data_IF_906046720344
#
_entry.id   IF_906046720344
#
_cell.length_a   1.000
_cell.length_b   1.000
_cell.length_c   1.000
_cell.angle_alpha   90.00
_cell.angle_beta   90.00
_cell.angle_gamma   90.00
#
_symmetry.space_group_name_H-M   'P 1'
#
loop_
_entity.id
_entity.type
_entity.pdbx_description
1 polymer ?
#
# COMPACT_ATOMS: atom_id res chain seq x y z
N UNK A 1 -12.34 2.32 5.41
CA UNK A 1 -11.36 2.08 4.86
C UNK A 1 -10.19 1.83 5.90
N UNK A 2 -9.48 0.49 5.29
CA UNK A 2 -8.87 -0.13 6.28
C UNK A 2 -6.88 0.25 5.97
N UNK A 3 -6.27 0.52 7.33
CA UNK A 3 -4.99 0.92 6.57
C UNK A 3 -4.41 -0.55 6.91
N UNK A 4 -3.61 -0.95 5.87
CA UNK A 4 -2.33 -2.24 5.85
C UNK A 4 -1.33 -1.40 6.12
N UNK A 5 -0.67 -1.85 7.05
CA UNK A 5 0.93 -1.82 7.32
C UNK A 5 1.65 -3.11 6.47
N UNK A 6 2.57 -2.81 6.12
CA UNK A 6 3.55 -3.56 5.35
C UNK A 6 5.34 -2.70 5.91
N UNK A 7 5.75 -4.18 6.34
CA UNK A 7 7.06 -3.82 6.95
C UNK A 7 8.54 -4.74 6.16
N UNK A 8 9.18 -4.44 5.30
CA UNK A 8 10.40 -5.26 5.22
C UNK A 8 11.86 -4.75 4.92
N UNK A 9 12.70 -5.87 4.25
CA UNK A 9 13.69 -5.13 3.79
C UNK A 9 13.22 -4.28 2.08
N UNK A 10 14.23 -2.84 2.36
CA UNK A 10 14.42 -2.17 1.19
C UNK A 10 14.64 -2.71 0.21
N UNK A 11 14.40 -2.89 -0.65
CA UNK A 11 14.77 -3.78 -2.09
C UNK A 11 13.79 -2.83 -3.14
N UNK A 12 14.87 -2.80 -4.50
CA UNK A 12 13.90 -2.24 -5.72
C UNK A 12 12.92 -3.21 -6.28
N UNK A 13 11.29 -2.75 -6.24
CA UNK A 13 10.44 -2.93 -6.79
C UNK A 13 9.32 -3.78 -6.01
N UNK A 14 9.81 -3.40 -4.56
CA UNK A 14 9.34 -3.87 -3.10
C UNK A 14 7.43 -3.15 -3.57
N UNK A 15 7.52 -1.54 -3.59
CA UNK A 15 6.73 -1.20 -3.73
C UNK A 15 5.50 -0.95 -5.23
N UNK A 16 6.10 -1.91 -5.96
CA UNK A 16 5.63 -2.43 -7.33
C UNK A 16 4.68 -3.60 -7.37
N UNK A 17 5.28 -4.22 -6.13
CA UNK A 17 4.93 -5.89 -6.11
C UNK A 17 3.68 -5.59 -5.38
N UNK A 18 3.83 -4.83 -4.48
CA UNK A 18 2.94 -4.53 -3.20
C UNK A 18 1.29 -3.89 -4.12
N UNK A 19 1.74 -2.78 -4.65
CA UNK A 19 0.80 -2.17 -5.54
C UNK A 19 0.02 -2.90 -6.37
N UNK A 20 0.82 -4.10 -6.84
CA UNK A 20 0.45 -4.79 -8.14
C UNK A 20 -0.81 -5.53 -7.35
N UNK A 21 -0.56 -6.73 -6.06
CA UNK A 21 -1.42 -7.36 -5.35
C UNK A 21 -2.18 -6.92 -4.74
N UNK A 22 -2.40 -5.40 -4.46
CA UNK A 22 -3.03 -4.69 -3.67
C UNK A 22 -4.12 -4.43 -5.05
N UNK A 23 -4.01 -4.04 -6.10
CA UNK A 23 -5.12 -3.98 -7.30
C UNK A 23 -5.55 -5.03 -8.06
N UNK A 24 -4.75 -6.94 -8.05
CA UNK A 24 -5.34 -7.74 -8.52
C UNK A 24 -6.30 -8.29 -6.97
N UNK A 25 -6.13 -7.77 -6.06
CA UNK A 25 -7.26 -8.09 -5.40
C UNK A 25 -8.11 -6.88 -5.25
N UNK A 26 -8.49 -6.42 -6.08
CA UNK A 26 -9.81 -5.58 -6.33
C UNK A 26 -9.56 -4.48 -5.27
N UNK A 27 -8.52 -3.71 -4.70
CA UNK A 27 -8.74 -2.66 -3.64
C UNK A 27 -7.92 -1.46 -4.78
N UNK A 28 -8.21 -0.67 -3.91
CA UNK A 28 -7.52 0.83 -4.51
C UNK A 28 -7.28 1.89 -3.19
N UNK A 29 -6.33 1.90 -3.49
CA UNK A 29 -5.13 2.85 -2.84
C UNK A 29 -5.68 4.84 -2.67
N UNK A 30 -5.99 4.50 -1.66
CA UNK A 30 -6.41 6.57 -1.15
C UNK A 30 -5.42 7.10 -0.86
N UNK A 31 -4.70 6.43 0.08
CA UNK A 31 -3.11 7.13 0.49
C UNK A 31 -2.38 5.99 0.80
N UNK A 32 -0.78 6.41 0.58
CA UNK A 32 0.35 5.49 0.78
C UNK A 32 1.41 6.48 2.00
N UNK A 33 1.78 5.91 2.82
CA UNK A 33 2.98 6.31 3.45
C UNK A 33 3.85 5.59 3.45
N UNK A 34 5.14 6.22 3.06
CA UNK A 34 6.42 5.37 2.36
C UNK A 34 7.44 5.83 3.39
N UNK A 35 8.39 5.38 4.58
CA UNK A 35 9.44 5.10 5.27
C UNK A 35 10.38 4.47 5.28
N UNK A 36 11.51 4.63 4.40
CA UNK A 36 12.82 3.84 4.34
C UNK A 36 14.21 4.83 5.40
N UNK A 37 14.63 3.58 5.97
CA UNK A 37 15.58 3.98 6.62
C UNK A 37 16.52 2.63 7.51
N UNK A 38 17.76 2.57 7.70
CA UNK A 38 18.34 1.57 8.16
C UNK A 38 18.43 0.32 6.88
N UNK A 39 17.92 0.41 5.93
CA UNK A 39 17.99 -0.70 4.74
C UNK A 39 16.73 -1.89 5.06
N UNK A 40 15.54 -1.05 5.64
CA UNK A 40 14.17 -1.32 5.75
C UNK A 40 13.08 -0.63 5.34
N UNK A 41 12.08 -0.63 4.87
CA UNK A 41 10.75 0.11 4.28
C UNK A 41 9.96 -0.48 4.90
N UNK A 42 8.85 0.57 5.47
CA UNK A 42 7.81 0.44 6.60
C UNK A 42 6.27 1.39 5.46
N UNK A 43 5.72 0.69 4.96
CA UNK A 43 4.66 1.41 4.00
C UNK A 43 3.44 0.96 4.55
N UNK A 44 2.53 2.26 4.91
CA UNK A 44 0.85 2.34 5.26
C UNK A 44 0.43 2.45 4.16
N UNK A 45 -0.74 1.64 3.79
CA UNK A 45 -1.50 2.26 2.66
C UNK A 45 -3.15 2.20 2.95
N UNK A 46 -3.69 3.11 2.83
CA UNK A 46 -4.66 3.63 3.44
C UNK A 46 -6.00 3.19 2.08
N UNK A 47 -6.99 1.67 2.19
CA UNK A 47 -7.47 1.27 1.04
C UNK A 47 -8.70 1.11 1.36
N UNK A 48 -9.24 0.74 -0.11
CA UNK A 48 -10.84 0.56 0.19
C UNK A 48 -10.71 -0.46 -1.12
N UNK A 49 -12.38 -0.96 -0.49
CA UNK A 49 -12.77 -1.75 -2.32
C UNK A 49 -13.15 -0.82 -3.34
N UNK A 50 -12.78 -1.09 -4.23
CA UNK A 50 -13.38 -0.44 -5.62
C UNK A 50 -14.43 0.51 -5.65
N UNK A 51 -15.88 -0.47 -5.17
CA UNK A 51 -16.97 -0.01 -4.77
C UNK A 51 -17.13 1.11 -3.82
N UNK A 52 -16.00 1.27 -2.98
CA UNK A 52 -16.14 2.29 -1.59
C UNK A 52 -16.64 1.85 -0.62
N UNK A 53 -16.83 0.04 -0.74
CA UNK A 53 -17.36 -0.78 0.86
C UNK A 53 -16.04 -0.95 1.34
N UNK A 54 -16.14 -1.23 2.71
CA UNK A 54 -15.65 -1.92 3.82
C UNK A 54 -14.89 -3.13 3.04
N UNK A 55 -13.27 -3.54 2.96
CA UNK A 55 -12.34 -4.75 2.31
C UNK A 55 -12.84 -5.79 3.43
N UNK A 56 -13.21 -6.71 2.54
CA UNK A 56 -13.52 -7.91 3.22
C UNK A 56 -12.68 -9.11 3.72
N UNK A 57 -12.91 -9.63 5.19
CA UNK A 57 -11.55 -10.53 5.42
C UNK A 57 -11.29 -11.45 4.67
N UNK A 58 -12.10 -11.75 3.54
CA UNK A 58 -11.34 -12.89 2.29
C UNK A 58 -10.19 -11.66 1.40
N UNK A 59 -10.43 -10.84 1.36
CA UNK A 59 -9.55 -10.13 0.84
C UNK A 59 -8.37 -9.71 1.51
N UNK A 60 -8.01 -9.37 2.83
CA UNK A 60 -7.54 -9.15 3.75
C UNK A 60 -6.69 -10.35 3.92
N UNK A 61 -7.16 -11.94 4.32
CA UNK A 61 -6.50 -12.77 4.50
C UNK A 61 -5.48 -13.62 3.07
N UNK A 62 -6.46 -13.04 2.00
CA UNK A 62 -5.93 -13.67 0.62
C UNK A 62 -4.04 -12.11 0.43
N UNK A 63 -4.31 -11.19 0.90
CA UNK A 63 -3.25 -10.20 0.89
C UNK A 63 -1.95 -10.89 2.07
N UNK A 64 -2.34 -11.15 2.93
CA UNK A 64 -1.80 -11.66 3.84
C UNK A 64 -0.82 -13.18 3.52
N UNK A 65 -1.79 -13.78 2.63
CA UNK A 65 -0.89 -14.99 2.42
C UNK A 65 -0.23 -14.83 0.93
N UNK A 66 -0.30 -13.85 0.63
CA UNK A 66 0.40 -13.72 -1.00
C UNK A 66 1.61 -12.51 -0.19
N UNK A 67 1.30 -11.57 0.35
CA UNK A 67 2.55 -10.58 0.71
C UNK A 67 2.84 -10.72 2.50
N UNK A 68 2.70 -11.66 2.92
CA UNK A 68 3.17 -12.38 4.57
C UNK A 68 4.49 -13.57 4.68
N UNK A 69 4.66 -13.65 2.90
CA UNK A 69 5.91 -15.11 3.09
C UNK A 69 7.45 -13.96 3.01
N UNK A 70 7.18 -12.34 2.44
CA UNK A 70 8.37 -11.98 1.88
C UNK A 70 8.60 -10.67 2.56
N UNK A 71 7.40 -10.06 3.40
CA UNK A 71 7.10 -9.13 4.64
C UNK A 71 6.17 -9.45 5.28
N UNK A 72 6.44 -8.07 6.95
CA UNK A 72 5.66 -8.28 7.82
C UNK A 72 4.21 -7.77 7.26
N UNK A 73 3.23 -7.94 7.35
CA UNK A 73 1.68 -7.76 6.61
C UNK A 73 0.52 -7.20 8.15
N UNK A 74 0.47 -6.10 8.39
CA UNK A 74 -0.40 -5.67 9.90
C UNK A 74 -1.69 -5.01 9.15
N UNK A 75 -2.73 -4.79 9.50
CA UNK A 75 -3.82 -4.81 9.26
C UNK A 75 -4.37 -4.05 10.85
N UNK A 76 -5.24 -2.33 10.28
CA UNK A 76 -5.56 -1.40 11.56
C UNK A 76 -6.88 -1.46 10.71
N UNK A 77 -8.26 -1.92 11.28
CA UNK A 77 -9.30 -1.21 11.11
C UNK A 77 -9.62 0.43 11.39
N UNK A 78 -9.98 0.99 10.79
CA UNK A 78 -10.22 2.65 11.08
C UNK A 78 -11.24 2.91 12.55
N UNK A 79 -11.03 1.67 13.29
CA UNK A 79 -12.32 2.41 14.79
C UNK A 79 -11.20 2.33 15.97
N UNK A 80 -9.77 2.38 15.53
CA UNK A 80 -8.84 2.64 16.76
C UNK A 80 -8.14 4.50 16.28
N UNK A 81 -7.92 5.32 17.32
CA UNK A 81 -7.72 6.67 17.00
C UNK A 81 -6.09 6.54 16.62
N UNK A 82 -5.78 7.34 15.10
CA UNK A 82 -4.91 7.95 14.88
C UNK A 82 -5.11 9.20 14.46
N UNK A 83 -4.88 10.01 15.31
CA UNK A 83 -4.48 11.42 15.09
C UNK A 83 -3.38 11.57 13.72
N UNK A 84 -3.64 12.84 12.33
CA UNK A 84 -2.75 13.05 11.76
C UNK A 84 -1.18 13.24 12.21
N UNK A 85 -0.31 12.28 12.26
CA UNK A 85 0.67 12.85 12.80
C UNK A 85 1.56 13.40 11.72
N UNK A 86 1.54 14.62 12.18
CA UNK A 86 2.66 15.82 11.52
C UNK A 86 4.10 15.54 10.86
N UNK A 87 4.65 16.59 10.27
CA UNK A 87 4.72 16.17 8.67
C UNK A 87 6.61 16.17 9.03
N UNK A 88 6.72 14.93 8.82
CA UNK A 88 8.52 13.79 8.53
C UNK A 88 8.06 14.58 7.25
N UNK A 89 9.21 15.48 7.14
CA UNK A 89 10.09 15.62 5.19
C UNK A 89 10.16 14.98 4.89
N UNK A 90 8.95 14.58 3.90
CA UNK A 90 8.95 13.26 3.02
C UNK A 90 9.00 14.23 1.56
N UNK A 91 9.80 13.72 1.13
CA UNK A 91 10.45 13.70 -0.51
C UNK A 91 8.69 13.36 -1.19
N UNK A 92 7.88 14.67 -1.39
CA UNK A 92 6.80 13.95 -1.83
C UNK A 92 6.48 13.57 -2.81
N UNK A 93 6.63 12.39 -3.09
CA UNK A 93 5.84 11.89 -4.61
C UNK A 93 4.50 11.46 -4.59
N UNK A 94 3.40 12.65 -5.05
CA UNK A 94 2.51 12.76 -5.19
C UNK A 94 1.83 11.74 -6.48
N UNK A 95 1.83 10.66 -6.12
CA UNK A 95 1.53 9.94 -7.28
C UNK A 95 -0.43 9.95 -7.40
N UNK A 96 -0.78 10.71 -8.67
CA UNK A 96 -1.90 11.28 -9.17
C UNK A 96 -2.39 10.00 -10.37
N UNK A 97 -2.44 8.88 -9.33
CA UNK A 97 -2.71 7.38 -10.18
C UNK A 97 -3.41 7.64 -11.94
N UNK A 98 -3.80 8.60 -12.12
CA UNK A 98 -4.97 8.99 -12.82
C UNK A 98 -3.48 9.06 -14.37
N UNK A 99 -2.66 9.33 -14.21
CA UNK A 99 -1.55 9.50 -15.18
C UNK A 99 0.13 8.97 -15.00
N UNK A 100 -0.21 7.72 -14.41
CA UNK A 100 1.31 6.52 -14.49
C UNK A 100 0.78 5.32 -15.08
N UNK A 101 -0.57 4.89 -15.41
CA UNK A 101 -1.15 3.73 -16.05
C UNK A 101 -0.48 3.66 -17.42
N UNK A 102 -0.92 4.81 -17.61
CA UNK A 102 -0.37 5.10 -19.49
C UNK A 102 0.88 5.34 -19.82
N UNK A 103 1.92 5.83 -18.72
CA UNK A 103 3.99 6.06 -19.32
C UNK A 103 4.04 4.22 -18.62
N UNK A 104 3.24 3.47 -17.40
CA UNK A 104 3.92 1.80 -17.42
C UNK A 104 3.57 1.19 -18.80
N UNK A 105 2.35 1.31 -18.94
CA UNK A 105 2.11 0.96 -20.47
C UNK A 105 3.39 1.34 -21.14
N UNK A 106 3.95 2.07 -21.68
CA UNK A 106 4.67 2.48 -22.62
C UNK A 106 6.25 2.12 -22.37
N UNK A 107 6.98 1.67 -21.03
CA UNK A 107 7.85 0.95 -21.02
C UNK A 107 8.13 -0.61 -21.47
N UNK A 108 6.77 -0.56 -21.99
CA UNK A 108 6.35 -2.21 -22.02
C UNK A 108 6.07 -2.67 -23.57
N UNK A 109 5.86 -1.57 -24.36
CA UNK A 109 6.16 -1.44 -25.59
C UNK A 109 7.54 -0.63 -26.28
#
# INVERSE_FOLDING_TARGET
CVSLELSGRDRIGLLSEVTRVLRENGLSVMRAKVTTGGGKAVNVFYVQDTSGNPVDMKTIESLRREMGQNMMFNVKSASDSDRPQQPVRTTKFSFSFGCILEKLLSIMY
#
